data_IF_180618106640
#
_entry.id   IF_180618106640
#
_cell.length_a   1.000
_cell.length_b   1.000
_cell.length_c   1.000
_cell.angle_alpha   90.00
_cell.angle_beta   90.00
_cell.angle_gamma   90.00
#
_symmetry.space_group_name_H-M   'P 1'
#
loop_
_entity.id
_entity.type
_entity.pdbx_description
1 polymer ?
#
# COMPACT_ATOMS: atom_id res chain seq x y z
N UNK A 1 -65.08 25.14 -18.22
CA UNK A 1 -64.21 23.85 -18.39
C UNK A 1 -62.77 24.02 -17.83
N UNK A 2 -62.40 23.22 -17.05
CA UNK A 2 -61.13 23.29 -16.07
C UNK A 2 -59.99 22.81 -16.73
N UNK A 3 -58.63 23.73 -16.89
CA UNK A 3 -57.94 23.41 -17.41
C UNK A 3 -56.56 22.61 -16.40
N UNK A 4 -56.09 21.59 -16.83
CA UNK A 4 -55.22 21.04 -16.02
C UNK A 4 -54.33 21.60 -16.50
N UNK A 5 -53.29 21.78 -15.81
CA UNK A 5 -51.85 22.91 -15.54
C UNK A 5 -51.47 21.16 -15.59
N UNK A 6 -51.07 20.52 -16.34
CA UNK A 6 -49.53 19.64 -16.36
C UNK A 6 -48.53 20.20 -16.46
N UNK A 7 -47.46 19.32 -16.08
CA UNK A 7 -45.95 20.20 -16.24
C UNK A 7 -45.85 19.69 -17.87
N UNK A 8 -44.91 19.81 -18.54
CA UNK A 8 -44.56 19.74 -20.14
C UNK A 8 -43.93 17.92 -19.82
N UNK A 9 -44.51 17.34 -20.84
CA UNK A 9 -43.99 15.60 -21.14
C UNK A 9 -42.25 15.59 -21.00
N UNK A 10 -41.59 14.93 -19.60
CA UNK A 10 -40.55 15.06 -19.73
C UNK A 10 -39.93 13.85 -20.05
N UNK A 11 -39.27 13.56 -21.38
CA UNK A 11 -38.81 12.56 -22.00
C UNK A 11 -38.04 11.29 -20.46
N UNK A 12 -38.78 10.12 -20.34
CA UNK A 12 -37.84 9.47 -19.67
C UNK A 12 -36.75 8.59 -20.01
N UNK A 13 -35.52 8.82 -19.67
CA UNK A 13 -34.80 7.96 -19.75
C UNK A 13 -34.80 6.69 -19.82
N UNK A 14 -34.57 5.37 -20.23
CA UNK A 14 -34.72 4.08 -19.58
C UNK A 14 -33.50 3.65 -18.84
N UNK A 15 -32.42 5.08 -18.20
CA UNK A 15 -31.21 4.40 -17.91
C UNK A 15 -31.52 4.87 -16.40
N UNK A 16 -31.08 3.77 -15.06
CA UNK A 16 -31.45 3.99 -13.69
C UNK A 16 -30.18 3.42 -13.77
N UNK A 17 -30.08 4.12 -11.89
CA UNK A 17 -28.85 4.07 -11.55
C UNK A 17 -28.49 2.54 -10.70
N UNK A 18 -29.29 2.21 -10.72
CA UNK A 18 -29.81 0.72 -10.46
C UNK A 18 -28.69 -0.10 -11.65
N UNK A 19 -28.98 0.14 -12.98
CA UNK A 19 -28.50 -0.61 -14.35
C UNK A 19 -26.95 -0.22 -14.10
N UNK A 20 -27.26 1.20 -14.08
CA UNK A 20 -25.10 1.91 -14.04
C UNK A 20 -24.98 0.89 -13.25
N UNK A 21 -25.18 0.55 -11.99
CA UNK A 21 -24.63 -0.12 -10.83
C UNK A 21 -23.77 -1.56 -10.94
N UNK A 22 -25.05 -2.09 -11.62
CA UNK A 22 -25.07 -3.21 -12.31
C UNK A 22 -24.29 -3.50 -13.01
N UNK A 23 -24.40 -2.68 -14.33
CA UNK A 23 -23.19 -3.33 -15.30
C UNK A 23 -21.89 -2.69 -14.90
N UNK A 24 -21.51 -1.77 -14.22
CA UNK A 24 -20.03 -1.83 -13.82
C UNK A 24 -19.80 -2.86 -13.04
N UNK A 25 -20.65 -3.27 -12.14
CA UNK A 25 -20.52 -4.72 -11.18
C UNK A 25 -20.10 -5.87 -12.25
N UNK A 26 -21.10 -6.45 -13.41
CA UNK A 26 -20.82 -6.69 -14.39
C UNK A 26 -19.42 -7.06 -14.66
N UNK A 27 -18.73 -5.79 -15.45
CA UNK A 27 -17.39 -5.18 -15.99
C UNK A 27 -16.62 -5.83 -14.90
N UNK A 28 -16.61 -5.34 -13.81
CA UNK A 28 -15.65 -6.58 -12.83
C UNK A 28 -15.61 -8.16 -12.37
N UNK A 29 -16.81 -8.79 -12.52
CA UNK A 29 -17.33 -10.14 -12.15
C UNK A 29 -15.73 -10.96 -12.86
N UNK A 30 -15.46 -10.78 -14.46
CA UNK A 30 -13.89 -11.58 -15.05
C UNK A 30 -12.84 -11.66 -14.32
N UNK A 31 -12.73 -10.10 -13.52
CA UNK A 31 -11.81 -10.05 -13.23
C UNK A 31 -12.06 -10.57 -11.38
N UNK A 32 -12.64 -10.41 -11.09
CA UNK A 32 -12.88 -11.56 -9.37
C UNK A 32 -12.44 -12.82 -9.87
N UNK A 33 -13.35 -13.11 -10.96
CA UNK A 33 -12.97 -14.71 -11.02
C UNK A 33 -11.87 -15.07 -11.26
N UNK A 34 -10.67 -14.36 -11.92
CA UNK A 34 -9.47 -14.69 -11.96
C UNK A 34 -8.93 -14.53 -10.67
N UNK A 35 -9.05 -13.34 -9.76
CA UNK A 35 -8.72 -13.34 -8.75
C UNK A 35 -8.88 -14.33 -7.77
N UNK A 36 -10.17 -14.88 -7.66
CA UNK A 36 -10.11 -15.94 -7.05
C UNK A 36 -9.72 -17.40 -7.81
N UNK A 37 -9.19 -17.39 -8.96
CA UNK A 37 -8.28 -18.36 -9.16
C UNK A 37 -6.84 -18.28 -9.10
N UNK A 38 -6.56 -17.11 -8.75
CA UNK A 38 -4.98 -16.98 -8.48
C UNK A 38 -4.33 -16.98 -6.90
N UNK A 39 -5.77 -16.30 -6.27
CA UNK A 39 -5.44 -16.28 -4.47
C UNK A 39 -5.94 -17.45 -4.15
N UNK A 40 -7.12 -18.11 -5.04
CA UNK A 40 -7.15 -19.52 -4.02
C UNK A 40 -8.85 -19.36 -3.54
N UNK A 41 -9.25 -19.48 -2.54
CA UNK A 41 -10.66 -19.79 -1.81
C UNK A 41 -10.62 -18.95 -1.07
N UNK A 42 -9.96 -18.30 -0.01
CA UNK A 42 -9.65 -17.26 0.79
C UNK A 42 -10.04 -16.09 -0.12
N UNK A 43 -9.49 -15.88 -0.77
CA UNK A 43 -10.07 -14.38 -1.83
C UNK A 43 -11.34 -14.55 -2.20
N UNK A 44 -12.18 -15.59 -2.15
CA UNK A 44 -13.50 -15.85 -2.44
C UNK A 44 -13.98 -15.54 -1.11
N UNK A 45 -13.88 -15.98 -0.09
CA UNK A 45 -14.02 -15.28 1.48
C UNK A 45 -14.34 -14.35 1.36
N UNK A 46 -13.02 -13.73 1.22
CA UNK A 46 -12.69 -12.00 1.49
C UNK A 46 -13.73 -11.34 0.31
N UNK A 47 -13.90 -11.86 -0.81
CA UNK A 47 -15.06 -10.88 -1.69
C UNK A 47 -16.20 -10.84 -0.69
N UNK A 48 -16.88 -12.04 -0.45
CA UNK A 48 -18.07 -12.56 -0.26
C UNK A 48 -18.84 -11.97 1.40
N UNK A 49 -17.49 -12.08 2.25
CA UNK A 49 -17.22 -11.42 3.44
C UNK A 49 -17.74 -9.94 3.04
N UNK A 50 -17.03 -9.27 2.32
CA UNK A 50 -17.34 -7.51 2.06
C UNK A 50 -18.66 -7.25 1.62
N UNK A 51 -18.76 -7.99 0.62
CA UNK A 51 -20.17 -8.14 -0.13
C UNK A 51 -21.24 -7.97 0.91
N UNK A 52 -21.52 -8.58 1.95
CA UNK A 52 -22.44 -9.38 3.12
C UNK A 52 -22.22 -8.57 3.88
N UNK A 53 -21.22 -8.04 4.20
CA UNK A 53 -21.02 -6.98 5.27
C UNK A 53 -21.56 -5.34 4.98
N UNK A 54 -21.38 -4.90 3.83
CA UNK A 54 -21.44 -4.03 3.09
C UNK A 54 -23.27 -4.34 3.07
N UNK A 55 -24.10 -4.45 2.78
CA UNK A 55 -25.38 -5.06 2.31
C UNK A 55 -26.06 -5.20 3.67
N UNK A 56 -25.52 -6.32 4.57
CA UNK A 56 -26.10 -5.61 5.93
C UNK A 56 -26.03 -4.43 6.71
N UNK A 57 -25.10 -3.67 6.48
CA UNK A 57 -24.31 -2.36 7.13
C UNK A 57 -25.87 -1.44 6.19
N UNK A 58 -25.59 -1.57 5.37
CA UNK A 58 -26.68 -0.48 4.53
C UNK A 58 -28.43 -0.84 4.91
N UNK A 59 -28.40 -2.07 5.08
CA UNK A 59 -29.77 -2.29 5.57
C UNK A 59 -30.13 -1.86 6.93
N UNK A 60 -29.69 -2.28 8.04
CA UNK A 60 -29.32 -1.76 9.38
C UNK A 60 -29.23 -0.55 9.39
N UNK A 61 -28.19 0.27 8.69
CA UNK A 61 -28.10 2.31 9.28
C UNK A 61 -29.41 2.22 8.38
N UNK A 62 -30.02 2.02 7.12
CA UNK A 62 -31.49 2.83 7.03
C UNK A 62 -32.48 2.10 7.70
N UNK A 63 -32.66 0.94 7.95
CA UNK A 63 -33.79 0.46 8.73
C UNK A 63 -33.81 1.14 10.22
N UNK A 64 -32.54 1.02 11.01
CA UNK A 64 -32.47 1.36 12.27
C UNK A 64 -32.22 2.78 12.75
N UNK A 65 -31.01 3.20 11.92
CA UNK A 65 -30.39 4.64 12.50
C UNK A 65 -30.49 5.62 11.96
N UNK A 66 -30.64 5.64 10.36
CA UNK A 66 -31.01 6.87 9.59
C UNK A 66 -33.16 7.06 9.20
N UNK A 67 -33.31 5.80 9.54
CA UNK A 67 -34.64 5.18 9.61
C UNK A 67 -35.14 5.94 7.85
N UNK A 68 -34.29 5.92 7.04
CA UNK A 68 -34.43 6.27 5.24
C UNK A 68 -35.33 5.23 4.59
N UNK A 69 -35.73 5.21 3.30
CA UNK A 69 -36.46 4.37 2.73
C UNK A 69 -35.35 3.55 2.28
N UNK A 70 -35.45 2.04 2.43
CA UNK A 70 -34.86 0.69 2.11
C UNK A 70 -34.43 0.67 0.61
N UNK A 71 -33.17 1.14 0.11
CA UNK A 71 -32.96 0.89 -1.35
C UNK A 71 -31.50 0.31 -1.62
N UNK A 72 -31.52 -1.05 -0.60
CA UNK A 72 -30.65 -2.35 -1.29
C UNK A 72 -30.61 -2.56 -2.28
N UNK A 73 -31.85 -3.12 -3.17
CA UNK A 73 -32.16 -3.36 -4.60
C UNK A 73 -31.28 -2.28 -5.72
N UNK A 74 -30.74 -1.02 -5.43
CA UNK A 74 -29.60 0.23 -6.35
C UNK A 74 -28.23 -0.65 -6.75
N UNK A 75 -28.18 -1.92 -5.77
CA UNK A 75 -26.36 -2.38 -6.54
C UNK A 75 -25.47 -1.49 -5.83
N UNK A 76 -25.74 -0.61 -5.07
CA UNK A 76 -24.56 0.25 -4.70
C UNK A 76 -23.60 -0.17 -3.48
N UNK A 77 -24.46 -0.74 -2.29
CA UNK A 77 -23.34 -1.13 -1.42
C UNK A 77 -22.77 -2.73 -2.11
N UNK A 78 -23.41 -3.86 -2.96
CA UNK A 78 -22.70 -4.60 -3.84
C UNK A 78 -21.89 -4.00 -4.34
N UNK A 79 -21.52 -3.32 -5.04
CA UNK A 79 -20.39 -2.87 -5.85
C UNK A 79 -19.39 -2.05 -4.80
N UNK A 80 -19.65 -1.27 -3.46
CA UNK A 80 -18.93 -0.82 -2.62
C UNK A 80 -17.99 -1.64 -2.11
N UNK A 81 -18.84 -3.14 -1.46
CA UNK A 81 -18.16 -4.28 -0.95
C UNK A 81 -17.26 -4.87 -2.23
N UNK A 82 -17.73 -5.29 -3.07
CA UNK A 82 -16.65 -5.59 -4.32
C UNK A 82 -15.31 -5.04 -4.57
N UNK A 83 -15.55 -3.55 -4.57
CA UNK A 83 -14.49 -2.73 -5.07
C UNK A 83 -13.78 -2.84 -3.54
N UNK A 84 -13.74 -2.33 -2.70
CA UNK A 84 -13.47 -2.77 -1.35
C UNK A 84 -12.40 -3.84 -1.07
N UNK A 85 -13.23 -5.22 -1.19
CA UNK A 85 -12.84 -6.66 -1.42
C UNK A 85 -11.32 -6.20 -2.39
N UNK A 86 -11.39 -5.79 -3.64
CA UNK A 86 -10.49 -5.69 -4.86
C UNK A 86 -9.22 -4.96 -4.55
N UNK A 87 -9.51 -3.94 -3.12
CA UNK A 87 -8.33 -3.23 -2.53
C UNK A 87 -7.54 -4.06 -1.31
N UNK A 88 -8.17 -4.85 -0.80
CA UNK A 88 -7.56 -6.15 0.16
C UNK A 88 -6.83 -7.00 -0.04
N UNK A 89 -5.76 -7.67 0.33
CA UNK A 89 -5.36 -8.88 0.41
C UNK A 89 -5.64 -10.01 1.02
N UNK A 90 -5.99 -11.30 0.98
CA UNK A 90 -6.50 -12.52 1.49
C UNK A 90 -5.78 -12.77 2.33
N UNK A 91 -4.46 -12.17 2.94
CA UNK A 91 -4.50 -12.22 4.51
C UNK A 91 -5.00 -11.61 5.64
N UNK A 92 -6.09 -10.90 5.20
CA UNK A 92 -6.75 -9.90 5.85
C UNK A 92 -8.10 -11.10 6.63
N UNK A 93 -8.53 -10.51 8.07
CA UNK A 93 -9.17 -11.13 8.37
C UNK A 93 -10.50 -11.62 8.46
N UNK A 94 -11.39 -11.98 8.48
CA UNK A 94 -13.00 -11.98 8.36
C UNK A 94 -13.47 -10.63 8.99
N UNK A 95 -13.02 -10.31 10.13
CA UNK A 95 -13.28 -9.44 11.38
C UNK A 95 -13.60 -8.17 11.04
N UNK A 96 -11.76 -7.87 10.63
CA UNK A 96 -11.33 -6.42 10.02
C UNK A 96 -12.13 -6.16 8.81
N UNK A 97 -12.98 -6.56 7.94
CA UNK A 97 -13.54 -6.65 6.64
C UNK A 97 -15.30 -5.52 7.79
N UNK A 98 -15.89 -6.49 8.42
CA UNK A 98 -16.55 -6.04 9.07
C UNK A 98 -16.43 -5.01 9.88
N UNK A 99 -15.46 -4.29 10.40
CA UNK A 99 -15.38 -2.68 10.25
C UNK A 99 -14.63 -2.22 9.18
N UNK A 100 -14.32 -2.26 8.68
CA UNK A 100 -14.13 -1.44 6.98
C UNK A 100 -15.50 -1.25 6.59
N UNK A 101 -16.39 -2.15 6.27
CA UNK A 101 -17.96 -2.11 5.49
C UNK A 101 -18.29 -1.34 6.53
N UNK A 102 -18.06 -1.35 8.15
CA UNK A 102 -19.32 0.10 9.00
C UNK A 102 -18.45 1.00 8.48
N UNK A 103 -17.46 1.57 8.12
CA UNK A 103 -17.12 2.89 7.80
C UNK A 103 -17.32 3.36 6.74
N UNK A 104 -16.93 2.16 5.81
CA UNK A 104 -17.71 2.86 4.26
C UNK A 104 -19.18 3.08 4.15
N UNK A 105 -19.94 2.56 4.30
CA UNK A 105 -21.27 2.13 4.24
C UNK A 105 -22.10 3.09 5.42
N UNK A 106 -21.58 3.01 6.75
CA UNK A 106 -22.37 4.16 7.96
C UNK A 106 -22.34 5.38 7.45
N UNK A 107 -20.52 5.41 7.57
CA UNK A 107 -19.77 6.93 7.60
C UNK A 107 -19.73 7.55 6.75
N UNK A 108 -19.33 6.82 5.64
CA UNK A 108 -18.97 7.56 4.40
C UNK A 108 -19.80 7.78 3.04
N UNK A 109 -21.06 6.73 3.42
CA UNK A 109 -22.30 7.07 2.28
C UNK A 109 -23.60 7.54 3.06
N UNK A 110 -24.13 6.76 4.09
CA UNK A 110 -25.38 7.10 4.69
C UNK A 110 -25.49 7.88 5.41
N UNK A 111 -24.02 8.62 6.56
CA UNK A 111 -24.09 9.79 7.14
C UNK A 111 -24.42 10.82 6.38
N UNK A 112 -24.29 11.11 4.95
CA UNK A 112 -23.95 12.24 3.56
C UNK A 112 -25.71 11.98 2.99
N UNK A 113 -26.27 10.99 3.15
CA UNK A 113 -27.78 10.87 2.94
C UNK A 113 -27.98 10.12 1.71
N UNK A 114 -26.89 8.92 1.61
CA UNK A 114 -27.01 7.61 0.49
C UNK A 114 -26.25 8.40 -0.17
N UNK A 115 -27.19 6.92 -1.44
CA UNK A 115 -26.28 7.21 -2.93
C UNK A 115 -26.41 8.79 -3.59
N UNK A 116 -25.54 9.69 -4.14
CA UNK A 116 -25.54 10.64 -5.37
C UNK A 116 -24.77 12.04 -4.03
N UNK A 117 -24.73 11.77 -2.34
CA UNK A 117 -24.41 12.67 -1.95
C UNK A 117 -22.76 12.21 -1.32
N UNK A 118 -22.11 11.32 -1.78
CA UNK A 118 -20.46 10.65 -1.31
C UNK A 118 -19.65 12.29 -1.38
N UNK A 119 -19.15 12.58 -0.11
CA UNK A 119 -18.31 13.69 -0.40
C UNK A 119 -16.56 12.78 -1.23
N UNK A 120 -16.47 11.37 -1.05
CA UNK A 120 -15.87 10.87 -0.75
C UNK A 120 -15.63 8.97 -1.37
N UNK A 121 -15.19 8.30 -2.45
CA UNK A 121 -15.29 7.06 -2.80
C UNK A 121 -15.54 6.19 -1.30
N UNK A 122 -16.57 5.71 -1.10
CA UNK A 122 -16.83 4.30 0.05
C UNK A 122 -15.89 3.81 0.40
N UNK A 123 -16.04 3.23 -1.25
CA UNK A 123 -14.98 1.66 -0.59
C UNK A 123 -13.61 1.69 -0.27
N UNK A 124 -12.96 3.64 -0.78
CA UNK A 124 -11.56 3.51 -0.60
C UNK A 124 -11.32 4.33 1.12
N UNK A 125 -12.90 4.51 1.52
CA UNK A 125 -12.57 4.98 3.04
C UNK A 125 -12.55 3.94 3.86
N UNK A 126 -13.68 2.57 3.30
CA UNK A 126 -13.39 1.43 4.02
C UNK A 126 -12.09 0.89 3.96
N UNK A 127 -11.43 0.60 2.75
CA UNK A 127 -10.21 0.42 2.90
C UNK A 127 -8.65 1.32 3.47
N UNK A 128 -9.11 2.40 3.41
CA UNK A 128 -8.00 3.22 3.90
C UNK A 128 -8.01 3.30 5.93
N UNK A 129 -8.99 2.91 6.12
CA UNK A 129 -9.21 2.64 7.92
C UNK A 129 -9.38 1.17 8.22
N UNK A 130 -8.97 -0.22 7.59
CA UNK A 130 -8.46 -1.47 7.58
C UNK A 130 -6.77 -0.57 7.38
N UNK A 131 -6.16 -0.16 6.48
CA UNK A 131 -4.89 -0.33 6.56
C UNK A 131 -4.15 0.67 7.48
N UNK A 132 -4.95 1.57 8.11
CA UNK A 132 -4.81 2.36 9.01
C UNK A 132 -4.42 1.69 10.31
N UNK A 133 -5.57 1.10 10.16
CA UNK A 133 -5.87 0.29 12.05
C UNK A 133 -4.87 -1.29 11.93
N UNK A 134 -4.72 -1.66 10.60
CA UNK A 134 -3.96 -2.97 10.43
C UNK A 134 -2.90 -2.93 9.56
N UNK A 135 -2.23 -2.56 9.67
CA UNK A 135 -0.64 -2.33 8.67
C UNK A 135 -0.32 -4.11 8.45
N UNK A 136 0.01 -4.38 9.63
CA UNK A 136 0.66 -6.30 9.22
C UNK A 136 -0.30 -6.74 8.41
N UNK A 137 -1.38 -6.83 8.52
CA UNK A 137 -2.41 -7.72 7.92
C UNK A 137 -2.27 -7.07 6.17
N UNK A 138 -1.82 -6.00 6.07
CA UNK A 138 -1.89 -5.86 4.85
C UNK A 138 -0.39 -6.02 4.32
N UNK A 139 0.15 -6.49 4.91
CA UNK A 139 1.38 -7.21 3.60
C UNK A 139 1.11 -8.81 3.61
N UNK A 140 0.67 -8.91 2.10
CA UNK A 140 0.49 -10.06 1.38
C UNK A 140 1.61 -11.03 1.74
N UNK A 141 0.86 -11.80 2.89
CA UNK A 141 0.71 -13.56 3.14
C UNK A 141 0.52 -14.71 2.25
N UNK A 142 1.23 -15.75 1.67
CA UNK A 142 0.82 -16.56 1.40
C UNK A 142 0.97 -17.93 2.80
N UNK A 143 -0.76 -18.63 2.03
CA UNK A 143 -0.72 -19.81 2.69
C UNK A 143 0.67 -21.22 2.56
N UNK A 144 1.36 -20.74 1.74
CA UNK A 144 2.38 -21.37 1.67
C UNK A 144 3.96 -20.78 2.56
N UNK A 145 3.84 -20.14 3.42
CA UNK A 145 4.72 -19.68 4.21
C UNK A 145 5.42 -18.45 3.82
N UNK A 146 6.06 -18.65 2.14
CA UNK A 146 6.85 -17.70 1.89
C UNK A 146 6.84 -16.32 1.41
N UNK A 147 7.32 -15.49 2.26
CA UNK A 147 6.81 -13.45 2.41
C UNK A 147 7.34 -13.88 0.67
N UNK A 148 6.67 -13.55 -0.35
CA UNK A 148 7.13 -12.38 -1.07
C UNK A 148 6.51 -10.91 -1.52
N UNK A 149 7.55 -10.55 -1.64
CA UNK A 149 6.75 -8.70 -1.65
C UNK A 149 6.52 -8.62 -3.07
N UNK A 150 5.44 -7.64 -2.91
CA UNK A 150 4.78 -7.35 -3.75
C UNK A 150 5.73 -6.54 -4.60
N UNK A 151 5.21 -6.33 -6.07
CA UNK A 151 6.24 -5.85 -6.89
C UNK A 151 6.41 -4.44 -6.73
N UNK A 152 4.97 -3.83 -6.48
CA UNK A 152 5.21 -2.63 -5.65
C UNK A 152 6.10 -2.27 -4.76
N UNK A 153 6.30 -3.03 -3.24
CA UNK A 153 6.79 -2.78 -2.11
C UNK A 153 8.48 -3.25 -3.15
N UNK A 154 8.88 -4.21 -3.71
CA UNK A 154 10.20 -4.45 -4.67
C UNK A 154 10.62 -2.91 -4.83
N UNK A 155 9.99 -3.02 -6.17
CA UNK A 155 10.26 -0.89 -6.37
C UNK A 155 10.91 -0.11 -5.74
N UNK A 156 9.90 -0.40 -4.45
CA UNK A 156 9.71 0.79 -3.30
C UNK A 156 11.39 0.92 -2.46
N UNK A 157 11.70 -0.79 -2.54
CA UNK A 157 12.46 -0.65 -1.25
C UNK A 157 14.37 -1.14 -1.95
N UNK A 158 13.92 -1.29 -3.26
CA UNK A 158 15.25 -1.20 -4.13
C UNK A 158 15.66 -2.72 -4.00
N UNK A 159 14.86 -3.51 -3.55
CA UNK A 159 15.59 -4.64 -3.14
C UNK A 159 15.78 -5.84 -4.72
N UNK A 160 17.15 -6.42 -4.75
CA UNK A 160 18.08 -6.64 -5.68
C UNK A 160 16.57 -8.31 -6.12
N UNK A 161 15.90 -8.21 -5.93
CA UNK A 161 14.69 -9.13 -6.53
C UNK A 161 14.59 -9.27 -7.86
N UNK A 162 15.19 -10.22 -8.83
CA UNK A 162 14.11 -10.11 -10.21
C UNK A 162 12.41 -9.56 -10.02
N UNK A 163 12.72 -8.25 -10.67
CA UNK A 163 11.44 -7.43 -11.03
C UNK A 163 10.65 -8.73 -11.99
N UNK A 164 9.63 -9.08 -11.96
CA UNK A 164 8.47 -9.99 -12.32
C UNK A 164 8.08 -9.58 -13.46
N UNK A 165 7.87 -10.57 -14.64
CA UNK A 165 8.38 -10.37 -16.30
C UNK A 165 6.82 -9.45 -16.42
N UNK A 166 6.98 -8.53 -17.42
CA UNK A 166 5.71 -7.40 -17.95
C UNK A 166 5.05 -8.67 -18.25
N UNK A 167 4.56 -9.66 -18.49
CA UNK A 167 4.12 -11.09 -19.03
C UNK A 167 3.36 -11.00 -17.82
N UNK A 168 3.73 -11.31 -16.61
CA UNK A 168 3.43 -11.85 -14.64
C UNK A 168 1.99 -10.52 -14.53
N UNK A 169 3.04 -9.45 -14.62
CA UNK A 169 2.30 -7.72 -14.34
C UNK A 169 1.13 -8.06 -14.90
N UNK A 170 1.00 -7.91 -16.60
CA UNK A 170 -0.42 -8.00 -17.24
C UNK A 170 -0.95 -8.84 -17.07
N UNK A 171 -0.86 -10.05 -17.09
CA UNK A 171 -1.78 -11.24 -17.24
C UNK A 171 -2.38 -11.28 -15.65
N UNK A 172 -1.11 -11.62 -14.45
CA UNK A 172 -1.81 -11.37 -13.48
C UNK A 172 -1.05 -12.64 -12.37
N UNK A 173 0.25 -13.26 -12.42
CA UNK A 173 1.18 -14.07 -12.02
C UNK A 173 1.41 -13.26 -10.58
N UNK A 174 1.35 -12.51 -10.08
CA UNK A 174 2.33 -11.65 -9.10
C UNK A 174 0.99 -11.42 -7.81
N UNK A 175 2.15 -11.54 -6.82
CA UNK A 175 1.23 -11.28 -5.56
C UNK A 175 0.50 -9.50 -5.51
N UNK A 176 -0.09 -9.76 -4.36
CA UNK A 176 -0.65 -8.25 -4.21
C UNK A 176 -2.20 -8.50 -3.86
N UNK A 177 -3.16 -7.17 -4.18
CA UNK A 177 -4.28 -7.27 -3.78
C UNK A 177 -4.93 -8.16 -4.48
N UNK A 178 -6.45 -8.22 -4.17
CA UNK A 178 -7.42 -8.95 -5.31
C UNK A 178 -7.59 -8.56 -6.68
N UNK A 179 -7.51 -7.01 -6.75
CA UNK A 179 -7.92 -5.97 -7.48
C UNK A 179 -6.38 -6.03 -8.44
N UNK A 180 -5.33 -6.66 -8.43
CA UNK A 180 -3.98 -6.59 -8.93
C UNK A 180 -4.01 -7.89 -10.28
N UNK A 181 -4.60 -8.38 -10.32
CA UNK A 181 -4.51 -9.69 -10.64
C UNK A 181 -4.78 -9.88 -12.29
N UNK A 182 -5.76 -8.67 -12.30
CA UNK A 182 -5.55 -8.85 -14.10
C UNK A 182 -6.05 -7.81 -14.83
N UNK A 183 -4.65 -6.96 -15.56
CA UNK A 183 -4.82 -5.57 -15.97
C UNK A 183 -5.55 -5.80 -17.72
N UNK A 184 -5.60 -6.98 -18.07
CA UNK A 184 -6.08 -7.41 -19.09
C UNK A 184 -7.69 -7.58 -19.14
N UNK A 185 -8.25 -8.28 -18.42
CA UNK A 185 -9.58 -7.88 -17.38
C UNK A 185 -10.52 -7.21 -17.07
N UNK A 186 -9.33 -6.30 -16.37
CA UNK A 186 -10.06 -4.49 -15.79
C UNK A 186 -9.83 -4.01 -17.60
N UNK A 187 -8.96 -4.25 -18.21
CA UNK A 187 -9.53 -2.87 -19.37
C UNK A 187 -10.38 -3.68 -20.41
N UNK A 188 -10.53 -4.64 -20.45
CA UNK A 188 -12.09 -5.52 -21.28
C UNK A 188 -13.06 -4.89 -20.66
N UNK A 189 -13.24 -4.52 -19.39
CA UNK A 189 -14.32 -4.37 -18.38
C UNK A 189 -14.28 -2.50 -18.56
N UNK A 190 -12.97 -1.98 -18.76
CA UNK A 190 -13.12 -0.77 -18.72
C UNK A 190 -13.44 -0.42 -20.44
N UNK A 191 -12.94 -0.70 -21.68
CA UNK A 191 -13.64 -0.71 -22.38
C UNK A 191 -15.38 -1.17 -22.71
N UNK A 192 -15.54 -2.26 -21.84
CA UNK A 192 -17.29 -2.17 -21.63
C UNK A 192 -18.15 -1.37 -21.56
N UNK A 193 -17.26 -0.69 -20.04
CA UNK A 193 -17.78 0.80 -19.95
C UNK A 193 -17.61 1.92 -20.65
N UNK A 194 -16.79 1.93 -21.59
CA UNK A 194 -16.92 3.01 -22.54
C UNK A 194 -18.18 2.72 -23.61
N UNK A 195 -17.96 1.40 -24.16
CA UNK A 195 -18.93 1.22 -25.78
C UNK A 195 -20.69 1.91 -24.67
N UNK A 196 -20.69 1.13 -23.62
CA UNK A 196 -21.78 1.86 -22.58
C UNK A 196 -21.79 3.12 -22.22
N UNK A 197 -21.25 4.12 -22.83
CA UNK A 197 -20.58 5.42 -22.56
C UNK A 197 -21.23 5.87 -20.66
N UNK A 198 -20.94 4.80 -20.47
CA UNK A 198 -21.04 5.07 -18.57
C UNK A 198 -19.79 6.13 -17.97
N UNK A 199 -18.54 5.72 -18.25
CA UNK A 199 -17.08 6.47 -18.17
C UNK A 199 -16.57 7.21 -19.24
N UNK A 200 -15.99 8.59 -18.36
CA UNK A 200 -15.57 9.27 -19.46
C UNK A 200 -14.14 9.28 -19.49
N UNK A 201 -13.82 9.06 -20.92
CA UNK A 201 -12.03 9.04 -20.85
C UNK A 201 -11.19 9.68 -20.93
N UNK A 202 -11.75 11.05 -20.35
CA UNK A 202 -10.58 12.07 -19.41
C UNK A 202 -10.35 11.89 -18.20
N UNK A 203 -10.93 11.22 -17.51
CA UNK A 203 -10.38 10.50 -15.96
C UNK A 203 -9.21 10.09 -16.78
N UNK A 204 -9.11 8.73 -16.81
CA UNK A 204 -8.46 7.82 -16.77
C UNK A 204 -7.19 7.87 -17.67
N UNK A 205 -7.39 8.68 -18.74
CA UNK A 205 -6.38 8.94 -19.68
C UNK A 205 -4.99 9.50 -19.44
N UNK A 206 -5.47 10.97 -18.35
CA UNK A 206 -4.97 11.71 -17.78
C UNK A 206 -4.18 11.44 -16.66
N UNK A 207 -4.43 10.30 -16.19
CA UNK A 207 -4.05 9.60 -14.44
C UNK A 207 -2.90 8.97 -14.93
N UNK A 208 -3.38 7.99 -15.93
CA UNK A 208 -2.35 7.50 -16.57
C UNK A 208 -0.90 7.99 -17.15
N UNK A 209 -1.22 9.03 -18.29
CA UNK A 209 -0.40 9.79 -18.75
C UNK A 209 0.51 10.38 -17.86
N UNK A 210 -0.14 11.06 -16.49
CA UNK A 210 0.85 11.32 -15.93
C UNK A 210 1.59 10.72 -14.82
N UNK A 211 1.65 9.54 -14.29
CA UNK A 211 2.11 8.73 -14.16
C UNK A 211 3.00 8.10 -14.76
N UNK A 212 2.71 8.19 -15.83
CA UNK A 212 3.86 7.38 -17.15
C UNK A 212 4.63 8.42 -17.70
N UNK A 213 4.48 9.31 -17.73
CA UNK A 213 5.46 10.96 -17.64
C UNK A 213 6.46 11.17 -16.41
N UNK A 214 5.61 11.31 -15.41
CA UNK A 214 6.85 11.73 -13.79
C UNK A 214 7.74 10.57 -13.55
N UNK A 215 7.18 8.71 -14.00
CA UNK A 215 7.84 7.62 -14.41
C UNK A 215 9.08 8.05 -14.96
N UNK A 216 9.39 8.37 -16.11
CA UNK A 216 10.01 8.59 -17.23
C UNK A 216 11.24 9.42 -16.82
N UNK A 217 10.38 10.75 -16.31
CA UNK A 217 11.27 11.73 -15.74
C UNK A 217 12.43 11.54 -14.60
N UNK A 218 11.75 10.61 -13.81
CA UNK A 218 12.48 10.15 -12.42
C UNK A 218 13.48 8.61 -12.32
N UNK A 219 13.55 8.54 -14.00
CA UNK A 219 14.56 7.36 -14.47
C UNK A 219 13.62 6.06 -13.58
N UNK A 220 12.51 5.52 -13.88
CA UNK A 220 11.76 4.38 -13.37
C UNK A 220 11.09 4.05 -14.32
N UNK A 221 10.70 2.92 -14.32
CA UNK A 221 10.70 2.39 -15.92
C UNK A 221 9.46 2.24 -15.31
N UNK A 222 8.65 3.05 -16.23
CA UNK A 222 6.86 3.78 -16.42
C UNK A 222 6.16 2.72 -16.81
N UNK A 223 6.30 1.27 -17.64
CA UNK A 223 4.90 1.01 -17.63
C UNK A 223 5.01 -0.52 -16.82
N UNK A 224 6.55 -0.56 -16.13
CA UNK A 224 5.82 -1.06 -14.42
C UNK A 224 5.25 -0.57 -13.28
N UNK A 225 5.61 1.02 -13.25
CA UNK A 225 4.57 1.43 -12.54
C UNK A 225 3.06 1.76 -12.43
N UNK A 226 2.82 1.77 -13.82
CA UNK A 226 1.65 1.34 -14.69
C UNK A 226 0.53 0.47 -14.44
N UNK A 227 1.59 -0.91 -14.41
CA UNK A 227 0.83 -2.12 -14.36
C UNK A 227 1.20 -3.36 -12.95
N UNK A 228 1.54 -1.98 -11.91
CA UNK A 228 2.02 -2.46 -10.72
C UNK A 228 0.91 -1.70 -9.63
N UNK A 229 0.62 -2.35 -8.72
CA UNK A 229 -0.52 -1.74 -7.78
C UNK A 229 -1.65 -1.82 -8.62
N UNK A 230 -2.98 -1.13 -7.53
CA UNK A 230 -4.02 -1.15 -8.30
C UNK A 230 -4.62 0.26 -8.99
N UNK A 231 -3.46 0.42 -9.66
CA UNK A 231 -3.82 1.98 -10.32
C UNK A 231 -4.83 1.89 -11.52
N UNK A 232 -4.59 1.13 -12.36
CA UNK A 232 -5.57 0.49 -13.52
C UNK A 232 -6.54 0.67 -12.87
N UNK A 233 -7.33 -0.95 -12.39
CA UNK A 233 -8.40 -0.50 -11.44
C UNK A 233 -9.04 0.98 -10.67
N UNK A 234 -8.21 1.52 -10.28
CA UNK A 234 -8.77 2.91 -9.37
C UNK A 234 -8.64 3.80 -10.45
N UNK A 235 -7.91 4.01 -11.84
CA UNK A 235 -8.34 4.90 -12.99
C UNK A 235 -9.26 4.70 -13.51
N UNK A 236 -10.26 3.43 -13.90
CA UNK A 236 -11.07 3.05 -14.31
C UNK A 236 -12.44 2.67 -13.79
N UNK A 237 -12.14 2.47 -12.26
CA UNK A 237 -13.33 2.27 -11.58
C UNK A 237 -13.55 2.86 -10.42
N UNK A 238 -12.48 3.21 -9.95
CA UNK A 238 -12.51 4.54 -8.45
C UNK A 238 -12.75 5.92 -9.06
N UNK A 239 -11.66 6.36 -9.40
CA UNK A 239 -11.32 7.80 -10.33
C UNK A 239 -12.80 7.83 -11.04
N UNK A 240 -13.41 7.41 -11.80
CA UNK A 240 -14.58 7.51 -12.60
C UNK A 240 -15.72 7.77 -12.08
N UNK A 241 -15.92 7.44 -10.47
CA UNK A 241 -17.20 7.28 -9.49
C UNK A 241 -18.01 9.08 -10.04
N UNK A 242 -19.32 8.38 -10.31
CA UNK A 242 -19.96 9.76 -10.79
C UNK A 242 -20.19 10.89 -9.57
N UNK A 243 -20.32 10.48 -8.87
CA UNK A 243 -21.00 11.12 -7.43
C UNK A 243 -19.25 11.91 -6.98
N UNK A 244 -18.37 11.28 -7.06
CA UNK A 244 -17.70 11.96 -6.28
C UNK A 244 -16.15 12.50 -7.87
N UNK A 245 -16.41 12.92 -9.43
CA UNK A 245 -15.76 13.03 -9.57
C UNK A 245 -16.33 14.48 -10.18
N UNK A 246 -15.45 15.56 -10.87
CA UNK A 246 -15.99 16.39 -11.26
C UNK A 246 -17.12 16.39 -12.87
N UNK A 247 -18.03 17.05 -13.20
CA UNK A 247 -19.24 17.08 -14.01
C UNK A 247 -18.10 17.58 -15.58
N UNK A 248 -17.69 19.21 -15.24
CA UNK A 248 -17.22 19.35 -15.96
C UNK A 248 -15.80 18.90 -17.00
N UNK A 249 -15.90 18.62 -18.47
CA UNK A 249 -14.16 17.76 -19.18
C UNK A 249 -13.26 18.77 -18.62
N UNK A 250 -13.06 19.94 -18.20
CA UNK A 250 -11.60 20.54 -17.83
C UNK A 250 -11.65 20.25 -16.17
N UNK A 251 -12.56 19.95 -15.64
CA UNK A 251 -12.30 19.79 -14.40
C UNK A 251 -12.05 18.22 -14.38
N UNK A 252 -12.37 17.41 -15.18
CA UNK A 252 -12.57 15.90 -14.92
C UNK A 252 -10.70 16.05 -15.65
N UNK A 253 -10.01 16.86 -16.25
CA UNK A 253 -8.22 16.57 -16.87
C UNK A 253 -7.61 17.14 -15.51
N UNK A 254 -7.90 18.00 -14.73
CA UNK A 254 -7.38 18.51 -13.82
C UNK A 254 -7.35 17.65 -12.78
N UNK A 255 -8.47 16.72 -12.24
CA UNK A 255 -8.32 15.65 -11.28
C UNK A 255 -7.77 14.48 -11.93
N UNK A 256 -7.82 14.44 -13.17
CA UNK A 256 -6.93 13.23 -13.37
C UNK A 256 -5.14 13.36 -13.35
N UNK A 257 -4.97 14.85 -13.72
CA UNK A 257 -3.93 15.06 -13.40
C UNK A 257 -3.22 15.17 -12.50
N UNK A 258 -3.99 15.83 -11.03
CA UNK A 258 -3.81 15.35 -9.77
C UNK A 258 -4.12 14.51 -8.99
N UNK A 259 -4.91 13.05 -9.50
CA UNK A 259 -4.63 11.77 -9.15
C UNK A 259 -3.15 11.11 -9.28
N UNK A 260 -3.02 11.54 -10.37
CA UNK A 260 -1.54 11.04 -11.14
C UNK A 260 -0.49 11.36 -10.16
N UNK A 261 -0.07 13.06 -10.23
CA UNK A 261 0.70 13.44 -9.35
C UNK A 261 0.94 12.90 -8.05
N UNK A 262 0.07 12.75 -7.60
CA UNK A 262 -0.07 12.62 -5.79
C UNK A 262 0.27 10.83 -6.09
N UNK A 263 -0.33 10.34 -6.97
CA UNK A 263 0.04 8.58 -7.13
C UNK A 263 1.18 8.37 -7.04
N UNK A 264 2.11 9.16 -7.73
CA UNK A 264 3.60 9.02 -7.90
C UNK A 264 4.63 9.64 -6.83
N UNK A 265 4.09 10.80 -6.23
CA UNK A 265 4.62 11.46 -5.30
C UNK A 265 4.71 10.59 -4.27
N UNK A 266 3.51 9.93 -4.22
CA UNK A 266 2.96 9.16 -2.18
C UNK A 266 3.70 7.63 -2.70
N UNK A 267 4.08 6.78 -3.73
CA UNK A 267 4.45 5.81 -4.37
C UNK A 267 5.96 5.99 -3.97
N UNK A 268 6.71 7.32 -4.29
CA UNK A 268 7.92 7.27 -4.19
C UNK A 268 8.49 7.63 -2.58
N UNK A 269 7.64 8.83 -2.32
CA UNK A 269 7.71 9.24 -1.18
C UNK A 269 7.46 8.79 0.43
N UNK A 270 5.85 8.13 -0.23
CA UNK A 270 4.59 7.56 0.90
C UNK A 270 5.34 6.40 1.67
N UNK A 271 4.58 6.08 2.91
CA UNK A 271 5.13 5.10 3.86
C UNK A 271 4.49 3.67 3.03
N UNK A 272 3.28 3.90 2.82
CA UNK A 272 2.71 2.79 1.82
C UNK A 272 2.66 2.41 0.69
N UNK A 273 2.78 1.02 0.26
CA UNK A 273 2.78 0.43 -0.90
C UNK A 273 1.82 1.01 -2.07
N UNK A 274 0.07 0.30 -1.39
CA UNK A 274 -0.96 1.15 -2.12
C UNK A 274 -0.97 2.55 -1.92
N UNK A 275 -0.79 3.05 -3.48
CA UNK A 275 -1.04 4.75 -3.09
C UNK A 275 -2.30 5.51 -3.50
N UNK A 276 -2.55 4.41 -4.62
CA UNK A 276 -3.60 5.01 -5.53
C UNK A 276 -4.79 5.27 -5.30
N UNK A 277 -5.31 4.15 -4.05
CA UNK A 277 -6.79 4.86 -2.96
C UNK A 277 -6.39 6.05 -2.47
N UNK A 278 -5.36 6.73 -1.75
CA UNK A 278 -4.98 7.61 -1.04
C UNK A 278 -5.43 8.97 -2.03
N UNK A 279 -4.57 8.44 -2.98
CA UNK A 279 -4.42 10.12 -4.17
C UNK A 279 -5.97 10.50 -4.56
N UNK A 280 -6.89 9.24 -4.70
CA UNK A 280 -8.48 9.37 -5.29
C UNK A 280 -9.35 10.22 -4.12
N UNK A 281 -9.00 9.56 -2.54
CA UNK A 281 -9.37 10.19 -1.62
C UNK A 281 -8.93 11.88 -1.49
N UNK A 282 -7.99 11.95 -1.65
CA UNK A 282 -7.52 14.23 -1.95
C UNK A 282 -7.86 14.44 -2.66
N UNK A 283 -7.81 13.62 -3.92
CA UNK A 283 -8.77 14.40 -5.45
C UNK A 283 -10.16 14.85 -4.83
N UNK A 284 -10.67 14.02 -4.28
CA UNK A 284 -12.37 14.13 -3.99
C UNK A 284 -12.71 15.07 -3.26
N UNK A 285 -12.01 15.88 -2.45
CA UNK A 285 -11.42 16.70 -1.58
C UNK A 285 -12.32 18.09 -2.61
N UNK A 286 -11.32 18.15 -3.73
CA UNK A 286 -11.10 18.86 -4.31
C UNK A 286 -12.23 19.33 -5.62
N UNK A 287 -12.77 18.46 -5.49
CA UNK A 287 -13.82 18.02 -6.86
C UNK A 287 -14.85 19.39 -6.68
N UNK A 288 -15.51 19.86 -5.28
CA UNK A 288 -16.38 21.24 -5.53
C UNK A 288 -15.80 22.15 -5.43
N UNK A 289 -14.39 22.46 -5.65
CA UNK A 289 -13.46 23.04 -6.15
C UNK A 289 -13.58 23.35 -7.58
N UNK A 290 -12.99 22.06 -7.88
CA UNK A 290 -13.09 22.05 -8.95
C UNK A 290 -14.47 22.06 -10.59
N UNK A 291 -15.43 21.90 -9.73
CA UNK A 291 -16.85 22.55 -10.26
C UNK A 291 -17.21 24.23 -10.19
N UNK A 292 -16.80 24.19 -9.04
CA UNK A 292 -17.04 25.32 -8.77
C UNK A 292 -16.33 26.69 -10.07
N UNK A 293 -15.25 26.29 -10.12
CA UNK A 293 -14.76 27.20 -11.45
C UNK A 293 -15.49 27.47 -12.92
N UNK A 294 -16.52 26.79 -13.09
CA UNK A 294 -17.36 26.80 -13.94
C UNK A 294 -18.97 27.52 -14.17
N UNK A 295 -19.31 27.47 -13.18
CA UNK A 295 -20.31 28.26 -12.80
C UNK A 295 -20.36 29.65 -12.63
N UNK A 296 -21.05 30.26 -13.55
CA UNK A 296 -21.31 32.28 -13.83
C UNK A 296 -21.14 32.64 -12.43
N UNK A 297 -20.72 33.27 -12.30
CA UNK A 297 -20.54 34.33 -10.52
C UNK A 297 -21.91 34.65 -10.54
N UNK A 298 -22.92 34.75 -11.10
CA UNK A 298 -24.45 35.27 -10.66
C UNK A 298 -24.87 34.42 -10.13
N UNK A 299 -24.73 32.84 -9.52
CA UNK A 299 -25.24 32.10 -8.78
C UNK A 299 -24.76 32.02 -7.12
N UNK A 300 -23.68 32.75 -7.11
CA UNK A 300 -22.56 32.58 -6.03
C UNK A 300 -22.30 33.88 -5.17
N UNK A 301 -23.98 34.18 -4.82
CA UNK A 301 -24.23 34.70 -3.06
C UNK A 301 -24.01 34.18 -2.24
N UNK A 302 -22.65 33.69 -2.25
CA UNK A 302 -22.53 32.89 -0.90
C UNK A 302 -20.83 33.33 -0.79
N UNK A 303 -19.95 34.28 -0.57
CA UNK A 303 -18.44 34.85 -0.68
C UNK A 303 -17.92 33.78 0.25
N UNK A 304 -17.89 32.76 -0.10
CA UNK A 304 -16.67 31.10 0.85
C UNK A 304 -15.54 31.91 -0.25
N UNK A 305 -14.15 32.36 0.32
CA UNK A 305 -13.19 33.01 -0.63
C UNK A 305 -12.64 31.91 -0.92
N UNK A 306 -13.30 30.67 -1.84
CA UNK A 306 -12.16 28.97 -2.26
C UNK A 306 -11.22 29.83 -2.68
N UNK A 307 -10.41 30.77 -3.69
CA UNK A 307 -9.15 30.52 -3.95
C UNK A 307 -8.18 30.59 -2.76
N UNK A 308 -8.27 31.16 -1.16
CA UNK A 308 -7.95 31.28 -0.60
C UNK A 308 -7.45 29.87 0.53
N UNK A 309 -8.95 29.12 0.24
CA UNK A 309 -8.55 27.48 0.63
C UNK A 309 -7.94 26.76 -0.20
N UNK A 310 -8.40 26.82 -1.57
CA UNK A 310 -6.76 25.91 -2.55
C UNK A 310 -5.63 26.29 -2.00
N UNK A 311 -5.52 28.05 -2.09
CA UNK A 311 -4.12 28.52 -1.72
C UNK A 311 -3.56 27.39 -0.68
N UNK A 312 -4.40 27.75 0.61
CA UNK A 312 -3.91 26.98 1.80
C UNK A 312 -4.36 25.55 1.68
N UNK A 313 -4.74 24.78 0.59
CA UNK A 313 -5.21 22.98 0.16
C UNK A 313 -3.65 22.98 -0.14
N UNK A 314 -2.72 23.71 -1.12
CA UNK A 314 -1.95 23.55 -1.80
C UNK A 314 -0.53 23.92 -0.72
N UNK A 315 -0.67 24.37 -0.34
CA UNK A 315 0.13 25.40 1.03
C UNK A 315 0.34 24.47 1.95
N UNK A 316 -0.69 23.67 3.23
CA UNK A 316 -0.64 22.77 3.64
C UNK A 316 -0.25 21.37 3.21
N UNK A 317 -0.69 21.14 1.76
CA UNK A 317 -0.48 19.80 1.36
C UNK A 317 1.45 19.72 1.29
N UNK A 318 2.09 21.14 0.38
CA UNK A 318 2.91 21.59 0.56
C UNK A 318 4.04 21.30 2.34
N UNK A 319 3.17 22.13 2.88
CA UNK A 319 4.16 21.82 4.32
C UNK A 319 3.59 20.53 4.69
N UNK A 320 2.79 19.71 4.57
CA UNK A 320 2.71 18.39 4.93
C UNK A 320 3.96 17.15 4.44
N UNK A 321 3.96 17.74 3.05
CA UNK A 321 5.05 16.65 2.37
C UNK A 321 6.41 17.27 2.31
N UNK A 322 6.90 18.99 3.10
CA UNK A 322 8.16 19.41 3.49
C UNK A 322 7.98 18.92 4.90
N UNK A 323 6.98 18.89 5.64
CA UNK A 323 7.46 18.04 7.41
C UNK A 323 7.14 16.37 7.45
N UNK A 324 6.89 15.58 6.23
CA UNK A 324 7.15 14.62 6.58
C UNK A 324 8.67 14.71 5.63
N UNK A 325 9.34 14.96 4.69
CA UNK A 325 10.17 15.11 4.46
C UNK A 325 11.17 15.34 5.24
N UNK A 326 10.87 16.52 6.07
CA UNK A 326 11.89 16.93 7.68
C UNK A 326 12.02 15.64 8.70
N UNK A 327 10.63 14.88 8.75
CA UNK A 327 10.48 13.52 10.00
C UNK A 327 11.30 12.38 9.09
N UNK A 328 11.42 12.17 7.71
CA UNK A 328 11.93 10.82 6.91
C UNK A 328 13.31 11.22 7.21
N UNK A 329 13.72 12.54 6.28
CA UNK A 329 15.26 13.15 6.48
C UNK A 329 15.54 12.65 8.08
N UNK A 330 15.23 13.32 8.78
CA UNK A 330 15.62 12.84 10.24
C UNK A 330 15.49 11.29 11.00
N UNK A 331 14.53 10.16 9.83
CA UNK A 331 14.57 8.97 10.16
C UNK A 331 15.95 8.46 9.15
N UNK A 332 16.27 9.06 7.39
CA UNK A 332 16.96 8.44 7.22
C UNK A 332 17.94 8.63 7.56
N UNK A 333 18.93 9.72 7.98
CA UNK A 333 20.34 9.59 9.16
C UNK A 333 19.98 8.90 10.47
N UNK A 334 19.12 8.27 10.18
CA UNK A 334 19.13 6.84 11.45
C UNK A 334 18.96 5.92 10.54
N UNK A 335 18.62 5.65 9.60
CA UNK A 335 18.49 4.28 8.36
C UNK A 335 19.24 4.86 7.23
N UNK A 336 20.17 5.75 6.90
CA UNK A 336 21.45 5.05 6.12
C UNK A 336 21.91 3.70 6.50
N UNK A 337 22.41 2.85 6.23
CA UNK A 337 23.30 1.85 6.94
C UNK A 337 24.24 2.76 7.36
N UNK A 338 24.56 2.86 8.67
CA UNK A 338 25.92 3.70 8.83
C UNK A 338 26.99 3.06 8.29
N UNK A 339 27.61 4.26 7.39
CA UNK A 339 29.43 3.73 6.50
C UNK A 339 30.05 2.79 7.35
N UNK A 340 30.12 1.74 5.38
CA UNK A 340 30.53 0.54 6.41
C UNK A 340 31.63 0.41 7.27
N UNK A 341 32.56 1.64 7.02
CA UNK A 341 33.91 1.94 7.74
C UNK A 341 33.51 1.89 9.24
N UNK A 342 32.37 2.77 10.03
CA UNK A 342 31.50 3.04 11.37
C UNK A 342 31.33 1.63 11.86
N UNK A 343 30.23 0.84 10.92
CA UNK A 343 30.28 -0.51 11.14
C UNK A 343 31.37 -1.51 11.62
N UNK A 344 32.19 -1.29 10.79
CA UNK A 344 33.70 -2.64 10.61
C UNK A 344 34.36 -1.83 11.99
N UNK A 345 34.75 -0.38 12.10
CA UNK A 345 35.57 0.08 13.13
C UNK A 345 34.25 -0.45 14.67
N UNK A 346 33.75 -0.63 14.90
CA UNK A 346 32.39 -1.19 16.08
C UNK A 346 32.46 -2.68 16.05
N UNK A 347 32.66 -2.77 15.23
CA UNK A 347 32.97 -4.66 15.16
C UNK A 347 34.32 -5.44 15.10
N UNK A 348 35.71 -4.44 15.15
CA UNK A 348 37.17 -4.32 14.93
C UNK A 348 37.05 -2.86 15.05
N UNK A 349 37.51 -2.58 16.36
CA UNK A 349 37.56 -1.63 16.90
C UNK A 349 39.47 -1.25 16.70
N UNK A 350 40.13 -2.26 16.40
CA UNK A 350 41.62 -2.67 17.02
C UNK A 350 42.10 -1.22 14.98
N UNK A 351 41.46 -1.94 14.15
CA UNK A 351 41.90 -1.82 13.01
C UNK A 351 41.58 0.01 12.39
N UNK A 352 42.83 0.36 12.13
CA UNK A 352 42.76 1.52 11.38
C UNK A 352 42.10 1.74 10.02
N UNK A 353 42.19 0.91 9.26
CA UNK A 353 41.91 0.38 7.74
C UNK A 353 41.88 -1.04 7.08
N UNK A 354 40.65 -1.14 6.35
CA UNK A 354 39.82 -2.39 5.73
C UNK A 354 40.27 -2.16 4.42
N UNK A 355 40.26 -3.47 3.99
CA UNK A 355 40.16 -4.28 2.92
C UNK A 355 39.45 -5.48 2.28
N UNK A 356 38.68 -4.87 1.87
CA UNK A 356 37.43 -5.99 1.35
C UNK A 356 37.83 -7.29 0.46
N UNK A 357 37.35 -7.89 0.33
CA UNK A 357 37.84 -9.37 -0.57
C UNK A 357 36.54 -9.85 -0.53
N UNK A 358 36.52 -11.20 -1.44
CA UNK A 358 35.16 -11.36 -1.98
C UNK A 358 34.70 -12.35 -1.34
N UNK A 359 35.00 -12.59 0.07
CA UNK A 359 34.26 -12.92 1.03
C UNK A 359 34.27 -12.90 2.70
N UNK A 360 35.41 -12.28 2.62
CA UNK A 360 35.67 -11.43 4.04
C UNK A 360 36.10 -9.68 4.12
N UNK A 361 36.73 -9.33 4.87
CA UNK A 361 37.37 -7.83 4.80
C UNK A 361 37.91 -7.86 5.98
N UNK A 362 39.56 -7.63 5.76
CA UNK A 362 40.71 -7.75 6.45
C UNK A 362 40.92 -6.47 7.43
N UNK A 363 41.38 -6.49 8.35
CA UNK A 363 41.27 -5.27 9.05
C UNK A 363 42.60 -4.98 9.20
N UNK A 364 43.58 -3.86 9.24
CA UNK A 364 44.95 -3.68 8.91
C UNK A 364 44.99 -2.42 10.52
N UNK A 365 46.43 -2.42 10.92
CA UNK A 365 46.85 -1.49 12.03
C UNK A 365 47.46 -0.21 11.42
N UNK A 366 47.38 0.90 11.49
CA UNK A 366 48.52 1.87 11.16
C UNK A 366 49.91 1.38 10.34
N UNK A 367 50.64 0.15 10.87
CA UNK A 367 52.50 0.11 9.91
C UNK A 367 51.20 -1.09 8.78
N UNK A 368 49.93 -1.49 8.23
CA UNK A 368 49.64 -1.89 7.07
C UNK A 368 49.56 -3.77 7.95
N UNK A 369 49.94 -3.97 8.66
CA UNK A 369 49.36 -5.48 9.44
C UNK A 369 48.18 -6.08 9.37
N UNK A 370 47.91 -7.01 9.12
CA UNK A 370 46.47 -7.73 9.45
C UNK A 370 46.52 -8.19 10.86
N UNK A 371 45.46 -6.99 11.58
CA UNK A 371 44.96 -7.60 13.18
C UNK A 371 43.75 -8.62 13.19
N UNK A 372 43.12 -8.68 12.22
CA UNK A 372 41.94 -9.52 12.09
C UNK A 372 40.93 -9.44 11.11
N UNK A 373 39.46 -9.78 11.00
CA UNK A 373 38.99 -10.28 10.14
C UNK A 373 37.67 -10.00 10.27
N UNK A 374 36.83 -9.51 9.46
CA UNK A 374 35.47 -9.35 9.49
C UNK A 374 34.57 -9.94 8.55
N UNK A 375 33.42 -10.60 8.75
CA UNK A 375 32.91 -11.54 8.26
C UNK A 375 31.40 -11.25 8.37
N UNK A 376 30.51 -11.43 7.58
CA UNK A 376 29.03 -11.07 6.78
C UNK A 376 28.52 -12.78 6.60
N UNK A 377 27.73 -12.84 7.71
CA UNK A 377 26.59 -14.36 8.18
C UNK A 377 25.35 -13.76 7.30
N UNK A 378 24.49 -14.24 6.22
CA UNK A 378 23.15 -14.78 6.47
C UNK A 378 22.82 -15.85 6.90
N UNK A 379 21.21 -16.06 7.43
CA UNK A 379 21.10 -16.85 8.19
C UNK A 379 19.73 -16.84 8.16
N UNK A 380 18.81 -17.91 8.17
CA UNK A 380 17.44 -17.86 8.41
C UNK A 380 16.87 -17.77 10.15
N UNK A 381 16.29 -17.11 10.45
CA UNK A 381 15.45 -16.95 11.84
C UNK A 381 13.90 -17.82 11.68
N UNK A 382 12.77 -17.70 12.84
CA UNK A 382 12.07 -17.61 12.47
C UNK A 382 11.03 -17.34 11.75
N UNK A 383 11.07 -16.43 11.23
CA UNK A 383 10.28 -15.51 10.56
C UNK A 383 10.60 -14.84 9.36
N UNK A 384 12.22 -14.95 9.21
CA UNK A 384 13.00 -14.32 7.72
C UNK A 384 14.62 -13.95 8.13
N UNK A 385 15.13 -14.22 7.16
CA UNK A 385 16.71 -13.89 7.09
C UNK A 385 17.45 -12.72 7.84
N UNK A 386 18.29 -13.29 8.45
CA UNK A 386 18.96 -12.25 9.33
C UNK A 386 20.49 -12.49 8.78
N UNK A 387 20.85 -11.30 8.81
CA UNK A 387 21.97 -10.45 8.32
C UNK A 387 23.07 -9.94 9.18
N UNK A 388 23.71 -10.64 9.87
CA UNK A 388 24.69 -10.13 10.46
C UNK A 388 26.26 -10.01 10.30
N UNK A 389 27.18 -9.09 10.84
CA UNK A 389 28.78 -9.00 10.60
C UNK A 389 29.34 -9.18 12.14
N UNK A 390 29.99 -9.77 11.93
CA UNK A 390 31.13 -10.20 13.40
C UNK A 390 32.89 -9.84 12.97
N UNK A 391 33.76 -9.51 14.06
CA UNK A 391 34.49 -9.27 13.82
C UNK A 391 35.72 -10.50 14.96
N UNK A 392 36.98 -10.68 14.00
CA UNK A 392 37.22 -11.91 14.54
C UNK A 392 38.76 -11.32 14.57
N UNK A 393 39.30 -11.22 15.73
CA UNK A 393 41.20 -11.01 15.73
C UNK A 393 41.76 -11.97 15.52
N UNK A 394 43.34 -12.00 14.95
CA UNK A 394 44.45 -13.17 14.53
C UNK A 394 44.11 -14.61 15.54
N UNK A 395 43.52 -14.61 16.51
CA UNK A 395 43.68 -16.06 17.50
C UNK A 395 41.74 -16.57 17.52
N UNK A 396 41.46 -15.99 16.53
CA UNK A 396 39.94 -16.73 16.10
C UNK A 396 38.67 -16.42 17.16
N UNK A 397 39.08 -14.89 18.21
CA UNK A 397 38.12 -14.50 19.07
C UNK A 397 37.61 -13.38 18.37
N UNK A 398 35.83 -13.57 19.11
CA UNK A 398 35.15 -12.87 18.24
C UNK A 398 35.49 -11.32 19.17
N UNK A 399 35.43 -9.81 18.48
CA UNK A 399 35.99 -8.69 19.22
C UNK A 399 34.63 -7.99 19.45
N UNK A 400 33.66 -8.03 18.47
CA UNK A 400 32.53 -7.91 18.03
C UNK A 400 31.44 -8.23 16.94
N UNK A 401 30.12 -8.07 17.92
CA UNK A 401 28.89 -8.67 16.77
C UNK A 401 28.02 -7.61 16.87
N UNK A 402 27.39 -7.25 15.24
CA UNK A 402 25.90 -6.47 15.17
C UNK A 402 25.51 -6.81 13.88
N UNK A 403 24.13 -6.99 14.00
CA UNK A 403 23.16 -7.03 12.93
C UNK A 403 22.51 -6.27 12.26
N UNK A 404 22.85 -5.90 10.78
CA UNK A 404 22.85 -5.08 9.71
C UNK A 404 20.84 -5.06 9.84
N UNK A 405 20.45 -6.47 9.41
CA UNK A 405 18.85 -6.66 9.10
C UNK A 405 18.57 -7.90 9.54
N UNK A 406 17.30 -7.78 10.17
CA UNK A 406 16.49 -8.96 10.00
C UNK A 406 14.90 -8.59 10.22
N UNK A 407 14.66 -9.87 9.82
CA UNK A 407 13.25 -9.69 9.33
C UNK A 407 12.23 -10.95 10.62
N UNK A 408 12.56 -10.49 11.44
CA UNK A 408 12.15 -10.95 13.32
C UNK A 408 10.72 -10.21 13.52
N UNK A 409 9.74 -10.95 14.28
CA UNK A 409 8.57 -10.45 14.80
C UNK A 409 8.87 -9.79 15.47
N UNK A 410 8.63 -8.20 15.47
CA UNK A 410 9.11 -7.03 16.41
C UNK A 410 8.45 -7.09 17.94
N UNK A 411 9.68 -6.92 18.83
CA UNK A 411 9.46 -7.43 20.62
C UNK A 411 9.31 -8.76 21.22
N UNK A 412 9.74 -9.50 19.75
CA UNK A 412 9.76 -11.14 20.45
C UNK A 412 11.60 -11.88 19.84
N UNK A 413 11.28 -11.71 18.59
CA UNK A 413 12.48 -12.02 18.00
C UNK A 413 13.47 -11.44 17.38
N UNK A 414 12.92 -9.69 17.19
CA UNK A 414 13.81 -8.99 17.17
C UNK A 414 14.78 -8.55 18.25
N UNK A 415 14.69 -8.70 19.65
CA UNK A 415 15.40 -8.61 20.93
C UNK A 415 16.56 -9.80 20.47
N UNK A 416 17.17 -10.22 19.45
CA UNK A 416 18.52 -10.22 19.23
C UNK A 416 19.21 -9.09 18.98
N UNK A 417 18.67 -7.73 18.93
CA UNK A 417 19.51 -6.72 18.75
C UNK A 417 19.95 -5.72 19.93
N UNK A 418 19.50 -6.91 20.94
CA UNK A 418 19.81 -6.33 22.36
C UNK A 418 21.30 -6.37 22.72
N UNK A 419 22.13 -5.24 23.31
CA UNK A 419 22.85 -5.16 23.99
C UNK A 419 23.48 -6.45 24.58
N UNK A 420 22.76 -6.90 25.34
CA UNK A 420 22.69 -8.09 26.83
C UNK A 420 22.91 -9.48 25.87
N UNK A 421 22.87 -9.44 24.68
CA UNK A 421 22.69 -10.41 23.61
C UNK A 421 23.86 -10.50 23.39
N UNK A 422 24.29 -9.69 22.21
CA UNK A 422 25.19 -9.23 21.11
C UNK A 422 26.54 -9.18 22.52
N UNK A 423 26.96 -8.93 23.36
CA UNK A 423 27.69 -8.35 24.55
C UNK A 423 28.63 -10.30 24.98
N UNK A 424 27.64 -11.09 25.05
CA UNK A 424 28.01 -12.39 25.16
C UNK A 424 29.11 -12.81 24.48
N UNK A 425 28.88 -12.76 23.37
CA UNK A 425 29.73 -13.33 21.96
C UNK A 425 31.66 -12.64 22.01
N UNK A 426 30.98 -11.53 22.80
CA UNK A 426 32.60 -10.83 22.55
C UNK A 426 33.73 -11.64 23.71
N UNK A 427 35.14 -11.74 23.24
CA UNK A 427 35.82 -12.32 23.58
C UNK A 427 36.08 -13.96 23.44
N UNK A 428 34.82 -14.64 23.10
CA UNK A 428 34.65 -15.63 23.01
C UNK A 428 35.53 -16.46 21.79
N UNK A 429 35.90 -17.87 22.02
CA UNK A 429 36.06 -18.15 20.75
C UNK A 429 34.91 -18.62 19.81
N UNK A 430 35.05 -18.72 18.50
CA UNK A 430 34.17 -19.54 17.22
C UNK A 430 33.49 -20.44 17.92
N UNK A 431 34.01 -21.63 18.53
CA UNK A 431 34.04 -23.02 18.55
C UNK A 431 32.87 -22.54 20.20
N UNK A 432 32.88 -21.78 21.18
CA UNK A 432 32.18 -21.49 22.37
C UNK A 432 30.98 -20.80 22.12
N UNK A 433 30.45 -20.53 21.24
CA UNK A 433 29.73 -19.67 20.80
C UNK A 433 28.33 -20.54 20.52
N UNK A 434 28.04 -21.65 21.40
CA UNK A 434 26.68 -22.57 20.96
C UNK A 434 25.89 -22.22 22.50
N UNK A 435 24.09 -22.11 22.18
CA UNK A 435 23.49 -22.04 23.33
C UNK A 435 24.04 -23.04 24.12
N UNK A 436 23.63 -22.54 25.79
CA UNK A 436 23.66 -23.39 26.95
C UNK A 436 22.49 -24.62 27.02
N UNK A 437 21.56 -24.62 26.08
CA UNK A 437 20.84 -26.01 25.85
C UNK A 437 21.74 -26.56 25.35
N UNK A 438 21.97 -26.56 24.63
CA UNK A 438 23.11 -27.40 23.82
C UNK A 438 24.72 -27.36 23.86
N UNK A 439 25.15 -27.00 25.12
CA UNK A 439 26.35 -27.40 25.78
C UNK A 439 27.33 -26.50 25.43
N UNK A 440 27.16 -25.55 25.19
CA UNK A 440 27.56 -23.65 24.92
C UNK A 440 28.01 -22.91 25.95
N UNK A 441 28.29 -21.88 25.63
CA UNK A 441 28.12 -20.88 26.60
C UNK A 441 27.24 -19.22 26.24
N UNK A 442 26.40 -19.29 25.16
CA UNK A 442 25.45 -18.42 25.03
C UNK A 442 23.98 -18.23 25.43
N UNK A 443 23.36 -17.40 26.41
CA UNK A 443 22.20 -17.55 26.78
C UNK A 443 21.27 -17.19 25.64
N UNK A 444 20.49 -18.05 26.09
CA UNK A 444 19.07 -17.84 24.57
C UNK A 444 18.51 -16.70 24.73
N UNK A 445 17.81 -15.79 23.81
CA UNK A 445 17.06 -14.94 24.36
C UNK A 445 15.49 -15.84 24.51
N UNK A 446 14.89 -15.26 25.56
CA UNK A 446 13.15 -15.19 26.35
C UNK A 446 12.47 -15.40 25.23
N UNK A 447 12.01 -16.58 24.77
CA UNK A 447 10.85 -16.41 23.75
C UNK A 447 11.22 -15.91 22.17
N UNK A 448 12.41 -16.48 22.37
CA UNK A 448 13.37 -15.59 20.69
C UNK A 448 13.88 -16.84 20.55
N UNK A 449 14.34 -18.47 21.38
CA UNK A 449 14.97 -19.54 20.81
C UNK A 449 15.93 -19.92 19.52
N UNK A 450 14.74 -19.99 18.34
CA UNK A 450 14.70 -20.48 17.10
C UNK A 450 16.10 -19.37 17.13
N UNK A 451 15.69 -18.18 16.48
CA UNK A 451 16.38 -16.84 16.07
C UNK A 451 17.60 -16.61 16.91
N UNK A 452 17.85 -17.11 18.16
CA UNK A 452 18.87 -17.02 18.62
C UNK A 452 20.04 -18.11 18.21
N UNK A 453 19.11 -19.54 17.97
CA UNK A 453 19.98 -19.84 17.39
C UNK A 453 20.08 -20.45 16.18
N UNK A 454 19.73 -19.83 15.07
CA UNK A 454 19.84 -19.61 14.11
C UNK A 454 21.36 -18.44 13.74
N UNK A 455 21.61 -17.21 15.00
CA UNK A 455 22.45 -16.89 14.77
C UNK A 455 23.96 -17.50 15.26
N UNK A 456 23.74 -18.41 16.36
CA UNK A 456 24.92 -19.11 17.00
C UNK A 456 25.48 -20.54 15.99
N UNK A 457 24.60 -20.99 15.17
CA UNK A 457 24.78 -21.75 14.18
C UNK A 457 25.60 -21.51 12.82
N UNK A 458 25.18 -20.28 12.74
CA UNK A 458 25.75 -19.66 11.78
C UNK A 458 27.21 -18.99 11.89
N UNK A 459 27.75 -18.54 13.26
CA UNK A 459 29.05 -18.23 13.93
C UNK A 459 29.81 -19.08 14.10
#
# INVERSE_FOLDING_TARGET
MAFIISSSPHINSKETTSKIMFSVFFALIPAGIWGILKFGVYSAVVIFTSVLSCVLFEFISQRYIFKTKIRILDGSSILIGLLMAYCLPTSVKIWQIFIGSFFAIVLAKESFGGTGYNIFNPALIGMAVIRILFPADMVGVQVDGITQATPLGIMKWNVDMQLAGFTDLFIGNIQGSIGEVSKLLLILGAVYLFLKRIISWHIPAMYISTVFILSAIFKQNPISQILSGGLILGAFFMATDYVTSPIFARGKIIFGIGCGLLTFSLRKFGIFTESVGYSILIMNLSVPLLDGFNFKKDFMAMKINIKKYVYIFFLVSGILYIATNLFSFKKIHISKPPDKSIIFKEVLPMAADFIERENYTEGLDENKRIIGYILIIKTEGYSGQIDAIFGVDNKFKITGIKIISQNETPGVGSRIEEKDFLNQFTGKLTEECVIKEDGGKIDAVTSATISSRAITDAI
#
